data_IF_993589787307
#
_entry.id   IF_993589787307
#
_cell.length_a   1.000
_cell.length_b   1.000
_cell.length_c   1.000
_cell.angle_alpha   90.00
_cell.angle_beta   90.00
_cell.angle_gamma   90.00
#
_symmetry.space_group_name_H-M   'P 1'
#
loop_
_entity.id
_entity.type
_entity.pdbx_description
1 polymer ?
#
# COMPACT_ATOMS: atom_id res chain seq x y z
N UNK A 1 -25.79 -1.22 -21.88
CA UNK A 1 -25.91 -0.38 -21.44
C UNK A 1 -23.90 -0.18 -21.50
N UNK A 2 -23.26 -1.39 -20.55
CA UNK A 2 -21.54 -1.26 -20.54
C UNK A 2 -21.25 -2.09 -21.57
N UNK A 3 -22.27 -3.03 -21.81
CA UNK A 3 -21.02 -3.98 -22.65
C UNK A 3 -21.27 -2.93 -24.47
N UNK A 4 -22.39 -2.55 -24.53
CA UNK A 4 -22.30 -1.14 -25.90
C UNK A 4 -21.13 -0.13 -25.86
N UNK A 5 -20.70 0.33 -24.01
CA UNK A 5 -19.81 1.22 -24.07
C UNK A 5 -18.56 0.66 -24.33
N UNK A 6 -18.35 -0.82 -24.03
CA UNK A 6 -17.45 -1.26 -24.63
C UNK A 6 -16.80 -1.41 -26.21
N UNK A 7 -17.76 -1.57 -26.97
CA UNK A 7 -18.07 -1.66 -28.30
C UNK A 7 -17.51 -0.88 -29.02
N UNK A 8 -18.43 0.33 -28.55
CA UNK A 8 -17.68 1.57 -29.01
C UNK A 8 -16.42 2.42 -28.88
N UNK A 9 -15.90 1.94 -27.76
CA UNK A 9 -14.34 2.28 -27.15
C UNK A 9 -13.82 1.43 -27.88
N UNK A 10 -13.78 -0.20 -28.37
CA UNK A 10 -13.25 -0.56 -28.87
C UNK A 10 -13.15 -0.11 -30.62
N UNK A 11 -14.27 0.48 -31.27
CA UNK A 11 -14.24 0.64 -32.48
C UNK A 11 -13.33 2.24 -32.81
N UNK A 12 -13.64 2.44 -31.18
CA UNK A 12 -12.49 3.97 -31.09
C UNK A 12 -11.04 3.98 -31.72
N UNK A 13 -11.07 3.17 -30.35
CA UNK A 13 -9.09 2.76 -30.34
C UNK A 13 -8.74 1.91 -31.56
N UNK A 14 -9.52 1.75 -32.48
CA UNK A 14 -9.12 0.79 -33.31
C UNK A 14 -8.58 1.70 -34.76
N UNK A 15 -9.73 2.88 -35.11
CA UNK A 15 -9.52 3.84 -35.53
C UNK A 15 -7.63 4.89 -35.26
N UNK A 16 -7.26 4.65 -34.25
CA UNK A 16 -5.93 5.11 -34.11
C UNK A 16 -5.01 3.29 -33.75
N UNK A 17 -4.99 2.75 -34.01
CA UNK A 17 -4.34 1.41 -34.47
C UNK A 17 -4.16 0.90 -32.74
N UNK A 18 -4.83 1.06 -32.07
CA UNK A 18 -4.82 0.69 -30.55
C UNK A 18 -5.85 -0.58 -30.28
N UNK A 19 -5.48 -1.67 -29.85
CA UNK A 19 -6.23 -2.83 -29.56
C UNK A 19 -6.15 -2.72 -27.45
N UNK A 20 -7.68 -3.54 -27.26
CA UNK A 20 -7.86 -2.88 -25.58
C UNK A 20 -7.57 -4.96 -25.61
N UNK A 21 -6.67 -5.64 -24.70
CA UNK A 21 -6.29 -6.82 -24.10
C UNK A 21 -7.65 -7.06 -23.86
N UNK A 22 -8.11 -8.28 -24.53
CA UNK A 22 -9.30 -8.82 -23.81
C UNK A 22 -9.31 -9.59 -22.44
N UNK A 23 -7.95 -10.18 -22.38
CA UNK A 23 -7.55 -10.74 -20.95
C UNK A 23 -7.22 -9.39 -19.42
N UNK A 24 -7.05 -8.60 -19.93
CA UNK A 24 -6.98 -7.43 -19.32
C UNK A 24 -8.06 -6.61 -18.87
N UNK A 25 -9.40 -6.30 -19.65
CA UNK A 25 -10.19 -5.66 -19.44
C UNK A 25 -11.25 -6.72 -19.16
N UNK A 26 -11.96 -6.18 -18.18
CA UNK A 26 -12.80 -6.38 -16.95
C UNK A 26 -13.57 -5.62 -16.73
N UNK A 27 -15.21 -5.87 -17.06
CA UNK A 27 -16.89 -5.02 -16.51
C UNK A 27 -16.54 -5.47 -14.82
N UNK A 28 -16.73 -4.61 -14.24
CA UNK A 28 -17.00 -4.76 -12.80
C UNK A 28 -18.26 -4.08 -12.63
N UNK A 29 -18.88 -4.12 -11.66
CA UNK A 29 -20.06 -4.17 -10.52
C UNK A 29 -20.30 -3.51 -9.73
N UNK A 30 -19.55 -1.88 -9.97
CA UNK A 30 -18.97 -0.66 -9.01
C UNK A 30 -19.86 0.54 -8.85
N UNK A 31 -19.92 1.04 -7.65
CA UNK A 31 -20.19 2.42 -7.63
C UNK A 31 -21.48 2.41 -6.35
N UNK A 32 -22.22 3.48 -6.44
CA UNK A 32 -23.48 3.08 -5.83
C UNK A 32 -24.83 2.57 -5.55
N UNK A 33 -25.24 2.31 -6.51
CA UNK A 33 -26.39 2.03 -6.87
C UNK A 33 -26.09 0.12 -6.66
N UNK A 34 -25.09 0.01 -6.91
CA UNK A 34 -24.46 -1.67 -6.59
C UNK A 34 -24.48 -1.67 -5.52
N UNK A 35 -23.74 -0.77 -4.78
CA UNK A 35 -23.57 -0.90 -3.22
C UNK A 35 -24.91 -0.84 -2.30
N UNK A 36 -25.81 -0.24 -2.76
CA UNK A 36 -26.84 -0.20 -1.97
C UNK A 36 -28.15 -1.50 -2.25
N UNK A 37 -27.89 -2.25 -3.79
CA UNK A 37 -28.25 -3.06 -4.01
C UNK A 37 -27.45 -4.32 -3.08
N UNK A 38 -26.28 -4.41 -2.89
CA UNK A 38 -25.77 -5.46 -2.91
C UNK A 38 -26.18 -5.02 -0.43
N UNK A 39 -26.21 -4.10 -0.08
CA UNK A 39 -26.71 -4.59 1.34
C UNK A 39 -28.13 -4.75 1.69
N UNK A 40 -29.15 -4.76 0.73
CA UNK A 40 -30.05 -5.27 0.54
C UNK A 40 -29.86 -6.51 0.77
N UNK A 41 -29.11 -7.27 -0.02
CA UNK A 41 -29.14 -8.62 -0.43
C UNK A 41 -27.77 -9.59 0.57
N UNK A 42 -27.64 -8.92 1.43
CA UNK A 42 -25.77 -9.28 2.33
C UNK A 42 -25.11 -9.66 1.49
N UNK A 43 -25.26 -9.24 0.49
CA UNK A 43 -23.66 -9.41 -0.63
C UNK A 43 -23.21 -8.70 -0.45
N UNK A 44 -21.80 -9.10 -1.44
CA UNK A 44 -20.44 -7.96 -1.45
C UNK A 44 -20.17 -7.13 -2.51
N UNK A 45 -19.67 -6.20 -2.53
CA UNK A 45 -19.52 -5.19 -3.99
C UNK A 45 -17.83 -5.98 -4.35
N UNK A 46 -17.91 -6.19 -5.79
CA UNK A 46 -16.41 -6.44 -6.12
C UNK A 46 -15.30 -5.06 -5.84
N UNK A 47 -14.22 -5.74 -5.78
CA UNK A 47 -13.33 -4.96 -5.20
C UNK A 47 -12.05 -4.70 -6.47
N UNK A 48 -11.44 -3.71 -7.05
CA UNK A 48 -10.20 -3.88 -7.78
C UNK A 48 -9.09 -3.23 -7.15
N UNK A 49 -8.29 -3.55 -8.04
CA UNK A 49 -6.79 -2.85 -7.53
C UNK A 49 -6.56 -1.80 -9.30
N UNK A 50 -5.97 -1.04 -8.53
CA UNK A 50 -5.32 0.09 -10.02
C UNK A 50 -4.52 1.04 -8.69
N UNK A 51 -3.06 1.20 -9.34
CA UNK A 51 -2.21 2.44 -8.90
C UNK A 51 -1.96 1.74 -7.62
N UNK A 52 -2.01 0.81 -7.34
CA UNK A 52 -1.21 -0.04 -6.52
C UNK A 52 -2.42 -0.17 -5.48
N UNK A 53 -3.40 0.63 -5.31
CA UNK A 53 -4.76 0.67 -4.46
C UNK A 53 -5.69 -0.27 -4.70
N UNK A 54 -6.06 -1.31 -3.60
CA UNK A 54 -7.87 -1.86 -3.64
C UNK A 54 -8.53 -1.13 -3.56
N UNK A 55 -9.72 -1.10 -4.63
CA UNK A 55 -10.61 0.45 -4.29
C UNK A 55 -11.84 -0.70 -4.16
N UNK A 56 -12.70 -0.05 -2.80
CA UNK A 56 -13.67 -0.95 -2.44
C UNK A 56 -15.26 0.25 -2.22
N UNK A 57 -16.15 -0.41 -2.26
CA UNK A 57 -17.45 0.08 -1.58
C UNK A 57 -17.30 0.32 -0.31
N UNK A 58 -17.61 0.94 0.59
CA UNK A 58 -17.90 1.30 2.26
C UNK A 58 -18.55 2.08 2.62
N UNK A 59 -19.24 2.45 4.05
CA UNK A 59 -19.74 3.30 4.49
C UNK A 59 -18.74 3.82 5.23
N UNK A 60 -19.14 5.45 4.82
CA UNK A 60 -18.46 6.84 5.83
C UNK A 60 -18.87 6.52 7.24
N UNK A 61 -18.59 6.90 8.29
CA UNK A 61 -18.47 7.21 9.61
C UNK A 61 -19.45 8.20 9.66
N UNK A 62 -20.55 8.60 9.01
CA UNK A 62 -22.00 8.84 8.96
C UNK A 62 -22.88 7.91 8.10
N UNK A 63 -22.51 6.95 7.92
CA UNK A 63 -23.49 5.79 7.13
C UNK A 63 -23.90 6.00 5.64
N UNK A 64 -22.80 7.04 4.97
CA UNK A 64 -23.72 6.87 3.48
C UNK A 64 -22.40 6.19 3.05
N UNK A 65 -22.91 6.10 1.96
CA UNK A 65 -21.90 5.78 0.55
C UNK A 65 -20.71 6.08 0.53
N UNK A 66 -19.26 5.40 0.71
CA UNK A 66 -18.37 5.87 0.77
C UNK A 66 -17.26 5.11 -0.17
N UNK A 67 -16.80 5.38 -1.16
CA UNK A 67 -15.18 4.81 -2.24
C UNK A 67 -13.92 4.78 -1.11
N UNK A 68 -13.72 3.66 -0.46
CA UNK A 68 -12.56 3.49 0.14
C UNK A 68 -11.26 2.95 -0.68
N UNK A 69 -10.37 3.40 -0.67
CA UNK A 69 -9.12 3.09 -0.63
C UNK A 69 -7.92 2.57 0.15
N UNK A 70 -7.49 1.63 -0.07
CA UNK A 70 -6.15 0.30 0.64
C UNK A 70 -5.05 0.43 0.14
N UNK A 71 -4.32 0.42 0.50
CA UNK A 71 -3.05 -0.43 -0.40
C UNK A 71 -3.13 -1.71 -0.54
N UNK A 72 -2.76 -2.36 -1.81
CA UNK A 72 -3.53 -3.90 -2.22
C UNK A 72 -1.87 -4.34 -2.03
N UNK A 73 -2.35 -5.45 -1.13
CA UNK A 73 -2.00 -6.82 -0.39
C UNK A 73 -0.96 -7.10 -0.88
N UNK A 74 -0.83 -7.14 -2.39
CA UNK A 74 0.42 -7.49 -3.66
C UNK A 74 1.64 -6.72 -3.11
N UNK A 75 1.35 -4.97 -3.47
CA UNK A 75 1.96 -4.04 -3.40
C UNK A 75 2.47 -3.97 -1.31
N UNK A 76 1.68 -4.07 -0.85
CA UNK A 76 2.25 -4.54 0.57
C UNK A 76 3.42 -5.53 0.92
N UNK A 77 3.23 -6.52 0.13
CA UNK A 77 4.01 -8.02 0.27
C UNK A 77 5.09 -7.62 -0.81
N UNK A 78 5.09 -6.74 -1.35
CA UNK A 78 5.92 -6.76 -2.71
C UNK A 78 7.36 -5.46 -1.43
N UNK A 79 6.41 -4.70 -1.18
CA UNK A 79 7.56 -3.72 -0.42
C UNK A 79 8.06 -3.60 0.24
N UNK A 80 7.46 -4.81 1.25
CA UNK A 80 8.09 -5.57 2.42
C UNK A 80 8.73 -6.40 2.14
N UNK A 81 9.18 -6.90 0.60
CA UNK A 81 10.05 -7.70 0.61
C UNK A 81 11.61 -7.23 0.21
N UNK A 82 11.01 -6.36 -1.00
CA UNK A 82 11.87 -5.42 -1.88
C UNK A 82 13.11 -4.59 -0.12
N UNK A 83 12.24 -4.72 1.12
CA UNK A 83 12.94 -4.02 2.11
C UNK A 83 13.34 -4.63 2.59
N UNK A 84 13.09 -5.81 2.86
CA UNK A 84 13.62 -6.99 3.53
C UNK A 84 15.45 -7.48 2.86
N UNK A 85 14.93 -7.76 1.60
CA UNK A 85 16.13 -8.08 0.73
C UNK A 85 16.93 -6.57 0.92
N UNK A 86 17.11 -5.25 0.74
CA UNK A 86 17.33 -4.45 0.98
C UNK A 86 18.38 -4.18 2.35
N UNK A 87 17.55 -4.41 3.33
CA UNK A 87 17.98 -4.73 4.83
C UNK A 87 19.11 -6.20 4.69
N UNK A 88 19.08 -6.98 4.51
CA UNK A 88 19.52 -7.98 4.30
C UNK A 88 21.07 -8.03 3.42
N UNK A 89 20.90 -7.33 2.47
CA UNK A 89 22.25 -6.36 1.63
C UNK A 89 22.97 -5.68 2.36
N UNK A 90 22.60 -5.11 2.80
CA UNK A 90 22.91 -4.00 3.28
C UNK A 90 23.57 -3.31 4.49
N UNK A 91 23.08 -4.62 5.74
CA UNK A 91 23.38 -5.01 6.71
C UNK A 91 25.13 -4.75 7.37
N UNK A 92 25.77 -5.92 6.42
CA UNK A 92 26.95 -5.80 6.48
C UNK A 92 27.91 -5.10 5.65
N UNK A 93 27.02 -4.56 4.75
CA UNK A 93 28.15 -3.13 4.16
C UNK A 93 28.25 -1.98 4.49
N UNK A 94 26.96 -0.96 4.90
CA UNK A 94 27.10 0.07 5.28
C UNK A 94 27.34 0.16 7.07
N UNK A 95 27.43 0.95 8.03
CA UNK A 95 27.33 1.09 8.54
C UNK A 95 25.90 1.49 9.30
N UNK A 96 25.75 1.83 10.32
CA UNK A 96 23.91 2.13 11.08
C UNK A 96 23.80 3.55 10.56
N UNK A 97 24.71 4.17 10.70
CA UNK A 97 24.20 5.47 10.83
C UNK A 97 24.44 5.96 9.43
N UNK A 98 24.75 5.39 8.45
CA UNK A 98 24.84 5.69 7.14
C UNK A 98 23.37 5.09 6.45
N UNK A 99 23.16 3.88 6.89
CA UNK A 99 21.89 3.09 6.72
C UNK A 99 20.63 3.08 6.82
N UNK A 100 20.61 4.26 8.03
CA UNK A 100 19.41 5.01 9.05
C UNK A 100 18.57 6.46 8.53
N UNK A 101 19.44 7.04 7.16
CA UNK A 101 18.79 8.24 6.24
C UNK A 101 18.15 7.43 5.30
N UNK A 102 19.14 6.61 4.77
CA UNK A 102 18.34 6.04 3.83
C UNK A 102 16.80 5.19 3.97
N UNK A 103 16.65 4.32 5.41
CA UNK A 103 15.80 3.57 5.61
C UNK A 103 14.81 4.75 5.37
N UNK A 104 14.88 6.23 5.87
CA UNK A 104 13.89 7.21 6.52
C UNK A 104 13.69 7.82 4.76
N UNK A 105 14.43 7.87 4.17
CA UNK A 105 14.22 8.22 3.03
C UNK A 105 13.15 7.42 2.71
N UNK A 106 13.34 6.01 2.59
CA UNK A 106 12.66 4.85 2.12
C UNK A 106 10.99 4.60 2.42
N UNK A 107 11.00 5.17 3.72
CA UNK A 107 9.44 5.44 4.50
C UNK A 107 8.96 6.54 4.05
N UNK A 108 9.59 7.72 3.49
CA UNK A 108 8.99 9.05 3.68
C UNK A 108 8.48 8.71 1.93
N UNK A 109 9.19 8.44 1.40
CA UNK A 109 8.86 7.52 -0.31
C UNK A 109 7.26 7.43 -0.07
N UNK A 110 7.71 6.32 0.43
CA UNK A 110 6.29 5.08 0.96
C UNK A 110 5.23 5.82 1.33
N UNK A 111 5.13 6.36 2.21
CA UNK A 111 3.97 7.67 3.02
C UNK A 111 3.37 8.57 1.77
N UNK A 112 4.30 9.55 1.01
CA UNK A 112 4.33 9.55 0.05
C UNK A 112 3.28 9.61 -1.08
N UNK A 113 3.64 8.50 -1.63
CA UNK A 113 2.78 7.81 -2.26
C UNK A 113 1.62 6.88 -2.33
N UNK A 114 1.48 6.31 -0.75
CA UNK A 114 0.45 5.68 -0.36
C UNK A 114 -0.77 6.38 0.87
N UNK A 115 -0.42 8.11 0.91
CA UNK A 115 -0.98 8.57 2.52
C UNK A 115 -1.53 9.83 1.69
N UNK A 116 -2.92 8.57 1.24
CA UNK A 116 -4.00 9.10 0.97
C UNK A 116 -4.89 8.81 2.25
N UNK A 117 -6.14 9.39 2.05
CA UNK A 117 -6.87 9.59 2.90
C UNK A 117 -7.78 7.93 3.09
N UNK A 118 -8.04 7.65 4.28
CA UNK A 118 -8.61 6.05 4.22
C UNK A 118 -7.39 5.07 4.35
N UNK A 119 -6.41 5.30 4.01
CA UNK A 119 -5.61 4.00 3.92
C UNK A 119 -4.38 4.61 5.19
N UNK A 120 -4.82 5.13 6.25
CA UNK A 120 -3.74 5.39 7.23
C UNK A 120 -3.37 3.91 8.32
N UNK A 121 -4.48 2.92 7.91
CA UNK A 121 -4.95 1.94 8.41
C UNK A 121 -3.42 0.90 7.81
N UNK A 122 -2.94 0.69 6.74
CA UNK A 122 -2.21 -0.22 6.12
C UNK A 122 -0.77 0.81 5.99
N UNK A 123 -0.73 2.00 6.19
CA UNK A 123 0.72 2.80 6.48
C UNK A 123 1.30 2.31 8.01
N UNK A 124 0.28 2.42 8.79
CA UNK A 124 0.58 1.83 10.49
C UNK A 124 0.68 0.34 10.25
N UNK A 125 0.64 -0.43 9.78
CA UNK A 125 0.78 -1.83 9.54
C UNK A 125 2.02 -1.99 8.90
N UNK A 126 2.33 -1.64 8.04
CA UNK A 126 3.30 -1.35 7.01
C UNK A 126 4.72 -0.92 7.77
N UNK A 127 4.37 0.41 8.93
CA UNK A 127 5.61 0.79 9.50
C UNK A 127 6.16 -0.59 10.61
N UNK A 128 4.87 -0.94 11.32
CA UNK A 128 4.89 -1.86 11.89
C UNK A 128 5.87 -3.20 11.83
N UNK A 129 5.70 -3.47 10.46
CA UNK A 129 6.35 -4.78 10.47
C UNK A 129 7.64 -4.53 9.73
N UNK A 130 8.02 -3.26 9.21
CA UNK A 130 9.37 -2.31 9.46
C UNK A 130 10.39 -2.51 10.15
N UNK A 131 9.18 -1.92 11.45
CA UNK A 131 10.09 -1.42 12.98
C UNK A 131 10.80 -2.91 13.33
N UNK A 132 9.78 -4.09 12.83
CA UNK A 132 10.46 -5.28 13.35
C UNK A 132 11.54 -6.22 12.69
N UNK A 133 11.29 -5.88 11.23
CA UNK A 133 12.34 -5.71 10.19
C UNK A 133 13.62 -5.47 10.41
N UNK A 134 13.57 -4.36 11.15
CA UNK A 134 15.12 -3.11 10.71
C UNK A 134 15.45 -4.19 12.42
N UNK A 135 15.02 -4.32 13.14
CA UNK A 135 14.86 -4.63 14.46
C UNK A 135 16.03 -6.38 14.19
N UNK A 136 15.29 -7.17 13.36
CA UNK A 136 15.73 -8.31 13.10
C UNK A 136 17.24 -8.47 12.18
N UNK A 137 17.11 -7.85 11.54
CA UNK A 137 18.35 -7.39 10.66
C UNK A 137 19.51 -6.29 11.01
N UNK A 138 19.54 -5.84 12.04
CA UNK A 138 20.28 -5.07 12.88
C UNK A 138 20.60 -6.08 13.66
N UNK A 139 20.16 -6.69 14.47
CA UNK A 139 20.95 -7.95 15.07
C UNK A 139 21.12 -9.45 14.52
N UNK A 140 21.31 -9.12 13.24
CA UNK A 140 22.02 -10.55 12.41
C UNK A 140 23.17 -10.11 11.76
N UNK A 141 23.51 -8.38 12.43
CA UNK A 141 24.88 -8.03 11.52
C UNK A 141 26.13 -8.57 11.98
N UNK A 142 25.99 -9.42 13.66
CA UNK A 142 27.35 -9.85 13.96
C UNK A 142 26.49 -11.49 14.46
N UNK A 143 27.57 -11.91 15.18
CA UNK A 143 27.22 -13.54 15.81
C UNK A 143 26.98 -13.64 17.23
N UNK A 144 28.09 -12.32 17.64
CA UNK A 144 27.28 -11.53 19.08
C UNK A 144 26.38 -10.78 19.04
N UNK A 145 26.00 -11.32 20.09
CA UNK A 145 24.11 -10.30 20.82
C UNK A 145 24.97 -8.61 20.46
N UNK A 146 23.86 -8.10 19.64
CA UNK A 146 24.23 -6.41 19.23
C UNK A 146 22.90 -5.54 20.24
N UNK A 147 22.69 -6.01 20.03
CA UNK A 147 21.32 -5.13 20.78
C UNK A 147 20.06 -5.88 21.25
N UNK A 148 19.77 -5.30 22.48
CA UNK A 148 18.21 -6.15 22.98
C UNK A 148 17.18 -5.26 22.55
N UNK A 149 16.33 -5.56 22.58
CA UNK A 149 15.30 -4.83 22.33
C UNK A 149 14.46 -3.56 22.92
N UNK A 150 15.44 -3.23 24.16
CA UNK A 150 15.25 -2.27 25.25
C UNK A 150 15.97 -1.30 24.56
N UNK A 151 17.80 -1.19 24.58
CA UNK A 151 18.56 -0.51 23.48
C UNK A 151 17.94 -0.55 22.42
N UNK A 152 17.54 -1.21 21.19
CA UNK A 152 16.58 -0.75 20.16
C UNK A 152 15.73 0.55 20.25
N UNK A 153 14.72 0.31 21.36
CA UNK A 153 13.50 1.12 21.85
C UNK A 153 14.24 2.39 22.25
N UNK A 154 15.51 2.41 22.84
CA UNK A 154 16.35 3.55 23.13
C UNK A 154 16.51 4.43 22.57
N UNK A 155 17.81 3.82 21.32
CA UNK A 155 17.98 3.93 19.86
C UNK A 155 17.23 4.84 19.45
N UNK A 156 15.34 3.95 18.75
CA UNK A 156 14.65 5.04 18.22
C UNK A 156 14.03 6.33 18.97
N UNK A 157 14.35 6.51 20.34
CA UNK A 157 14.15 7.32 21.06
C UNK A 157 14.90 8.86 20.07
N UNK A 158 16.24 8.95 20.17
CA UNK A 158 16.81 9.93 19.83
C UNK A 158 17.14 9.61 18.07
N UNK A 159 16.80 8.89 17.31
CA UNK A 159 16.84 8.63 16.11
C UNK A 159 15.53 8.29 15.72
N UNK A 160 14.89 8.60 15.52
CA UNK A 160 12.86 8.32 15.02
C UNK A 160 13.25 7.33 13.88
N UNK A 161 12.24 7.05 13.60
CA UNK A 161 11.61 6.49 12.40
C UNK A 161 10.41 7.31 12.15
N UNK A 162 10.09 7.75 10.46
CA UNK A 162 9.63 8.36 10.42
C UNK A 162 7.83 8.03 10.45
N UNK A 163 7.27 8.32 11.33
CA UNK A 163 5.94 8.10 11.76
C UNK A 163 4.81 7.73 10.20
N UNK A 164 4.60 7.56 9.80
CA UNK A 164 2.95 7.17 9.56
C UNK A 164 2.14 8.78 8.94
N UNK A 165 2.04 9.26 7.79
CA UNK A 165 0.81 10.09 8.08
C UNK A 165 -0.03 10.21 6.90
N UNK A 166 -0.89 10.73 6.78
CA UNK A 166 -1.78 10.94 5.54
C UNK A 166 -1.46 12.58 5.01
N UNK A 167 -0.49 12.54 3.43
CA UNK A 167 -0.33 13.54 3.02
C UNK A 167 -1.17 14.09 1.74
N UNK A 168 -2.14 13.20 1.53
CA UNK A 168 -3.30 13.64 0.71
C UNK A 168 -4.75 13.76 0.95
N UNK A 169 -5.45 14.37 1.06
CA UNK A 169 -6.95 14.37 1.94
C UNK A 169 -7.93 14.33 0.21
N UNK A 170 -8.21 13.46 -0.23
CA UNK A 170 -8.77 12.91 -1.22
C UNK A 170 -10.44 13.37 -1.59
N UNK A 171 -11.28 13.78 -0.13
CA UNK A 171 -11.88 13.94 0.13
C UNK A 171 -12.39 15.48 1.26
#
# INVERSE_FOLDING_TARGET
MQRAFLTILQTRLEKFGLEISKDKTKLLKFGRKVWKQAQKQKGKVETFNFLGFTHYCGKSRRGYFAMGHKTSKENLRRKLKETKEWLKKMRCQVKLKELWPILKSKLIGHYNYFGVSGNYHCLKQFYSMIFSLVFKWINRRSQKKSMSFEIYCNYLQYNPLPMPRICYALY
#
